data_IF_774002468071
#
_entry.id   IF_774002468071
#
_cell.length_a   1.000
_cell.length_b   1.000
_cell.length_c   1.000
_cell.angle_alpha   90.00
_cell.angle_beta   90.00
_cell.angle_gamma   90.00
#
_symmetry.space_group_name_H-M   'P 1'
#
loop_
_entity.id
_entity.type
_entity.pdbx_description
1 polymer ?
#
# COMPACT_ATOMS: atom_id res chain seq x y z
N UNK A 1 -22.76 32.37 14.28
CA UNK A 1 -22.88 30.79 14.38
C UNK A 1 -22.66 30.20 13.14
N UNK A 2 -21.04 29.84 12.70
CA UNK A 2 -21.21 28.69 11.69
C UNK A 2 -21.35 28.07 11.42
N UNK A 3 -22.26 26.85 10.71
CA UNK A 3 -22.73 25.40 10.78
C UNK A 3 -21.05 25.29 10.37
N UNK A 4 -20.17 24.70 10.64
CA UNK A 4 -18.90 23.89 10.07
C UNK A 4 -19.71 22.22 10.03
N UNK A 5 -20.58 21.98 9.14
CA UNK A 5 -21.13 20.89 8.51
C UNK A 5 -19.47 20.14 7.91
N UNK A 6 -19.38 19.29 9.00
CA UNK A 6 -18.40 18.20 8.76
C UNK A 6 -18.72 17.69 7.40
N UNK A 7 -17.76 18.23 5.97
CA UNK A 7 -18.44 17.24 4.66
C UNK A 7 -17.95 15.74 5.11
N UNK A 8 -19.02 15.33 5.16
CA UNK A 8 -19.14 13.76 4.87
C UNK A 8 -17.35 13.28 4.52
N UNK A 9 -17.07 12.22 5.47
CA UNK A 9 -15.27 11.37 4.16
C UNK A 9 -16.58 10.34 3.37
N UNK A 10 -15.90 11.60 2.42
CA UNK A 10 -16.06 10.14 1.13
C UNK A 10 -17.69 10.47 0.87
N UNK A 11 -17.81 11.36 -0.19
CA UNK A 11 -19.14 10.87 -1.10
C UNK A 11 -18.83 9.57 -1.33
N UNK A 12 -19.65 8.77 -2.05
CA UNK A 12 -19.53 7.39 -2.23
C UNK A 12 -19.29 7.78 -3.78
N UNK A 13 -18.29 6.45 -4.37
CA UNK A 13 -17.68 7.07 -5.35
C UNK A 13 -18.82 6.63 -6.21
N UNK A 14 -19.03 7.44 -7.46
CA UNK A 14 -20.02 7.82 -8.04
C UNK A 14 -20.30 6.52 -8.61
N UNK A 15 -21.69 5.61 -9.13
CA UNK A 15 -20.98 4.23 -9.87
C UNK A 15 -20.52 4.25 -11.32
N UNK A 16 -20.64 5.76 -12.12
CA UNK A 16 -19.28 5.52 -12.90
C UNK A 16 -18.06 5.66 -12.88
N UNK A 17 -16.92 4.78 -13.38
CA UNK A 17 -15.94 5.24 -13.41
C UNK A 17 -14.65 6.77 -13.75
N UNK A 18 -13.94 6.97 -12.86
CA UNK A 18 -13.57 8.69 -13.28
C UNK A 18 -12.84 8.26 -14.09
N UNK A 19 -13.09 8.99 -15.86
CA UNK A 19 -11.94 8.94 -16.72
C UNK A 19 -10.73 9.35 -16.37
N UNK A 20 -10.39 10.36 -15.74
CA UNK A 20 -9.03 10.22 -15.23
C UNK A 20 -8.39 9.52 -14.43
N UNK A 21 -8.92 8.93 -13.58
CA UNK A 21 -8.95 7.55 -12.69
C UNK A 21 -8.72 6.56 -13.39
N UNK A 22 -9.08 5.95 -14.61
CA UNK A 22 -9.04 4.42 -15.69
C UNK A 22 -8.03 5.03 -17.01
N UNK A 23 -7.72 6.23 -16.91
CA UNK A 23 -6.20 6.38 -17.68
C UNK A 23 -5.08 6.24 -17.37
N UNK A 24 -5.19 6.28 -15.91
CA UNK A 24 -3.64 5.93 -14.44
C UNK A 24 -4.07 4.50 -14.48
N UNK A 25 -4.89 4.14 -14.31
CA UNK A 25 -5.24 2.69 -13.99
C UNK A 25 -5.07 1.53 -14.89
N UNK A 26 -4.55 1.83 -15.68
CA UNK A 26 -4.65 1.20 -17.42
C UNK A 26 -2.99 0.72 -17.17
N UNK A 27 -2.14 1.26 -16.89
CA UNK A 27 -1.08 1.17 -16.75
C UNK A 27 -0.41 0.56 -15.36
N UNK A 28 -1.16 0.13 -14.45
CA UNK A 28 -1.09 -0.63 -12.67
C UNK A 28 -1.11 -1.73 -13.22
N UNK A 29 0.27 -2.51 -13.07
CA UNK A 29 0.13 -3.62 -12.63
C UNK A 29 -0.11 -4.34 -11.36
N UNK A 30 -1.17 -5.16 -11.47
CA UNK A 30 -2.17 -5.22 -10.29
C UNK A 30 -1.66 -6.78 -9.93
N UNK A 31 -0.81 -7.64 -10.53
CA UNK A 31 0.04 -8.58 -10.25
C UNK A 31 0.09 -9.01 -9.38
N UNK A 32 1.23 -8.16 -8.49
CA UNK A 32 1.73 -7.61 -7.13
C UNK A 32 1.10 -7.65 -5.88
N UNK A 33 -0.20 -6.93 -6.40
CA UNK A 33 -1.11 -6.23 -5.39
C UNK A 33 -1.69 -7.02 -4.78
N UNK A 34 -2.32 -7.75 -5.79
CA UNK A 34 -3.46 -9.34 -5.76
C UNK A 34 -2.52 -9.87 -4.88
N UNK A 35 -1.71 -10.80 -5.30
CA UNK A 35 -0.49 -11.53 -4.69
C UNK A 35 -0.48 -11.49 -3.44
N UNK A 36 0.21 -9.67 -3.05
CA UNK A 36 -0.01 -9.28 -1.60
C UNK A 36 -1.27 -9.26 -0.71
N UNK A 37 -2.49 -9.04 -1.35
CA UNK A 37 -3.64 -9.18 -0.73
C UNK A 37 -4.47 -10.89 -0.43
N UNK A 38 -3.85 -11.13 -1.10
CA UNK A 38 -4.19 -12.58 -0.80
C UNK A 38 -3.44 -13.42 0.19
N UNK A 39 -2.40 -13.52 0.49
CA UNK A 39 -1.63 -13.41 1.79
C UNK A 39 -2.57 -13.62 2.69
N UNK A 40 -2.20 -14.56 3.95
CA UNK A 40 -3.00 -15.05 4.84
C UNK A 40 -2.47 -14.38 6.15
N UNK A 41 -2.91 -14.06 7.17
CA UNK A 41 -2.28 -13.21 8.15
C UNK A 41 -0.42 -14.09 8.78
N UNK A 42 -0.48 -15.00 8.72
CA UNK A 42 0.55 -15.69 9.25
C UNK A 42 1.76 -15.67 7.96
N UNK A 43 1.16 -15.75 6.99
CA UNK A 43 2.07 -15.40 5.41
C UNK A 43 2.61 -13.85 6.04
N UNK A 44 1.69 -13.06 5.78
CA UNK A 44 2.16 -11.22 6.39
C UNK A 44 3.55 -11.45 7.46
N UNK A 45 3.09 -11.92 8.76
CA UNK A 45 3.83 -11.76 9.61
C UNK A 45 5.06 -12.71 9.30
N UNK A 46 5.41 -13.64 8.75
CA UNK A 46 6.54 -14.51 7.94
C UNK A 46 7.43 -13.53 7.25
N UNK A 47 6.27 -12.87 6.31
CA UNK A 47 7.12 -11.53 5.24
C UNK A 47 7.86 -10.46 6.28
N UNK A 48 7.23 -9.92 7.00
CA UNK A 48 7.69 -8.59 7.58
C UNK A 48 8.75 -9.68 8.30
N UNK A 49 9.01 -10.63 9.02
CA UNK A 49 10.28 -10.98 9.86
C UNK A 49 11.35 -10.99 8.36
N UNK A 50 11.17 -11.87 7.31
CA UNK A 50 12.34 -11.63 6.15
C UNK A 50 12.57 -10.35 5.93
N UNK A 51 12.28 -9.35 5.98
CA UNK A 51 11.87 -7.86 5.41
C UNK A 51 13.14 -7.12 6.78
N UNK A 52 12.72 -7.62 8.07
CA UNK A 52 13.38 -7.51 9.44
C UNK A 52 15.17 -7.57 9.31
N UNK A 53 15.25 -8.96 9.24
CA UNK A 53 16.46 -9.53 8.62
C UNK A 53 17.29 -9.00 7.55
N UNK A 54 16.34 -9.00 6.26
CA UNK A 54 17.08 -8.31 5.71
C UNK A 54 17.49 -6.89 5.73
N UNK A 55 17.06 -6.12 6.68
CA UNK A 55 17.18 -4.68 6.86
C UNK A 55 18.48 -4.65 7.91
N UNK A 56 18.21 -5.83 8.68
CA UNK A 56 19.41 -6.07 9.86
C UNK A 56 20.84 -5.93 8.87
N UNK A 57 20.77 -6.91 8.01
CA UNK A 57 22.18 -7.59 7.04
C UNK A 57 22.46 -6.12 6.46
N UNK A 58 21.73 -5.53 5.49
CA UNK A 58 22.12 -4.06 4.90
C UNK A 58 22.45 -3.09 6.25
N UNK A 59 22.11 -3.15 7.40
CA UNK A 59 22.72 -1.72 8.20
C UNK A 59 24.20 -2.60 8.61
N UNK A 60 24.24 -3.66 8.92
CA UNK A 60 25.67 -4.87 9.25
C UNK A 60 26.76 -4.12 8.06
N UNK A 61 26.44 -4.64 6.93
CA UNK A 61 27.16 -4.08 5.41
C UNK A 61 27.91 -2.93 5.90
N UNK A 62 26.26 -1.81 5.57
CA UNK A 62 27.05 -0.54 5.78
C UNK A 62 27.63 -0.22 6.76
N UNK A 63 27.94 -0.46 8.19
CA UNK A 63 28.87 -0.25 9.11
C UNK A 63 29.86 -1.07 8.81
N UNK A 64 30.05 -2.36 8.25
CA UNK A 64 31.39 -2.53 8.28
C UNK A 64 32.26 -2.22 6.61
N UNK A 65 31.64 -1.48 5.80
CA UNK A 65 32.26 -0.44 4.72
C UNK A 65 32.33 0.90 5.31
N UNK A 66 32.33 1.29 6.47
CA UNK A 66 33.20 2.47 7.18
C UNK A 66 33.77 2.21 7.48
#
# INVERSE_FOLDING_TARGET
MSKLAGRPCVEPATSEPDPVVEAYKKDVDRTLLRANLARTVEERLQNLGRLQRFAEELRRAGRAHR
#
